data_IF_992829196197
#
_entry.id   IF_992829196197
#
_cell.length_a   1.000
_cell.length_b   1.000
_cell.length_c   1.000
_cell.angle_alpha   90.00
_cell.angle_beta   90.00
_cell.angle_gamma   90.00
#
_symmetry.space_group_name_H-M   'P 1'
#
loop_
_entity.id
_entity.type
_entity.pdbx_description
1 polymer ?
#
# COMPACT_ATOMS: atom_id res chain seq x y z
N UNK A 1 -24.37 25.87 -14.68
CA UNK A 1 -25.04 24.98 -14.02
C UNK A 1 -25.20 24.96 -12.76
N UNK A 2 -26.63 24.98 -11.88
CA UNK A 2 -27.09 24.78 -10.86
C UNK A 2 -26.80 23.45 -10.49
N UNK A 3 -25.91 23.39 -9.31
CA UNK A 3 -25.72 21.96 -8.51
C UNK A 3 -27.37 22.17 -7.66
N UNK A 4 -28.74 21.46 -8.41
CA UNK A 4 -29.42 21.30 -7.23
C UNK A 4 -29.17 20.92 -5.91
N UNK A 5 -29.25 21.62 -5.33
CA UNK A 5 -28.55 21.58 -4.03
C UNK A 5 -29.96 20.48 -2.90
N UNK A 6 -29.36 19.05 -3.06
CA UNK A 6 -30.51 18.06 -2.42
C UNK A 6 -30.64 18.59 -1.42
N UNK A 7 -31.94 18.51 -0.70
CA UNK A 7 -32.14 18.57 0.49
C UNK A 7 -31.47 18.03 1.41
N UNK A 8 -31.01 18.24 2.51
CA UNK A 8 -29.81 17.12 3.99
C UNK A 8 -31.44 16.07 4.10
N UNK A 9 -30.85 14.71 4.05
CA UNK A 9 -31.10 13.65 4.70
C UNK A 9 -31.37 14.27 6.34
N UNK A 10 -32.31 14.21 7.03
CA UNK A 10 -32.57 14.29 8.43
C UNK A 10 -31.87 13.53 9.14
N UNK A 11 -31.15 13.97 10.09
CA UNK A 11 -29.82 13.27 10.70
C UNK A 11 -30.67 12.02 11.72
N UNK A 12 -29.97 10.51 11.31
CA UNK A 12 -30.96 9.90 12.04
C UNK A 12 -29.98 8.74 12.45
N UNK A 13 -30.17 8.12 13.35
CA UNK A 13 -29.44 7.04 14.29
C UNK A 13 -28.26 6.60 13.14
N UNK A 14 -28.65 5.61 12.47
CA UNK A 14 -28.01 4.85 11.35
C UNK A 14 -26.77 5.60 10.51
N UNK A 15 -27.49 7.02 10.68
CA UNK A 15 -26.37 7.66 9.73
C UNK A 15 -25.18 8.12 10.54
N UNK A 16 -25.62 8.57 12.08
CA UNK A 16 -24.27 8.64 12.88
C UNK A 16 -23.63 7.53 13.13
N UNK A 17 -24.37 6.30 13.12
CA UNK A 17 -23.47 5.19 13.03
C UNK A 17 -22.60 4.84 12.26
N UNK A 18 -23.26 4.99 10.77
CA UNK A 18 -22.21 4.94 9.54
C UNK A 18 -20.82 6.01 9.18
N UNK A 19 -21.30 7.39 10.14
CA UNK A 19 -20.05 8.22 9.77
C UNK A 19 -19.07 7.48 11.07
N UNK A 20 -19.56 7.33 12.37
CA UNK A 20 -18.56 6.61 13.49
C UNK A 20 -17.86 5.64 12.65
N UNK A 21 -18.68 4.36 12.01
CA UNK A 21 -18.04 3.65 11.75
C UNK A 21 -16.83 3.66 10.53
N UNK A 22 -16.94 4.92 9.36
CA UNK A 22 -16.29 5.37 8.31
C UNK A 22 -14.74 5.39 9.38
N UNK A 23 -15.21 6.47 10.17
CA UNK A 23 -13.92 7.40 10.89
C UNK A 23 -13.02 5.95 11.94
N UNK A 24 -14.19 5.50 12.16
CA UNK A 24 -13.08 4.02 13.12
C UNK A 24 -12.33 2.69 11.75
N UNK A 25 -13.03 2.78 10.72
CA UNK A 25 -12.29 2.33 9.98
C UNK A 25 -10.75 2.78 8.81
N UNK A 26 -11.41 3.93 9.19
CA UNK A 26 -10.31 4.86 8.31
C UNK A 26 -9.02 4.70 9.30
N UNK A 27 -9.51 5.14 10.45
CA UNK A 27 -8.29 4.97 11.70
C UNK A 27 -7.17 4.10 11.59
N UNK A 28 -8.26 2.88 12.09
CA UNK A 28 -7.67 1.23 11.85
C UNK A 28 -6.93 1.12 10.43
N UNK A 29 -7.17 1.99 9.01
CA UNK A 29 -6.61 1.77 8.18
C UNK A 29 -5.26 2.43 8.12
N UNK A 30 -5.11 3.69 8.80
CA UNK A 30 -4.33 4.70 8.92
C UNK A 30 -2.57 3.95 9.44
N UNK A 31 -3.63 3.12 10.84
CA UNK A 31 -2.39 2.68 12.03
C UNK A 31 -2.35 1.36 11.24
N UNK A 32 -2.99 0.97 10.73
CA UNK A 32 -1.90 -0.72 9.83
C UNK A 32 -0.99 -0.25 9.34
N UNK A 33 -1.50 1.00 7.99
CA UNK A 33 -0.34 1.59 7.47
C UNK A 33 0.96 1.92 7.76
N UNK A 34 0.59 2.40 9.04
CA UNK A 34 1.73 3.22 9.51
C UNK A 34 2.83 1.81 9.60
N UNK A 35 2.10 0.72 10.33
CA UNK A 35 2.60 -0.06 11.09
C UNK A 35 3.35 -0.99 9.71
N UNK A 36 2.59 -0.96 8.77
CA UNK A 36 3.51 -1.70 7.33
C UNK A 36 4.67 -1.23 7.03
N UNK A 37 4.49 0.31 6.81
CA UNK A 37 5.95 1.17 6.65
C UNK A 37 6.89 1.10 7.84
N UNK A 38 6.59 0.89 9.19
CA UNK A 38 7.46 0.42 10.14
C UNK A 38 8.01 -1.02 10.17
N UNK A 39 7.37 -2.13 8.84
CA UNK A 39 7.52 -3.47 8.70
C UNK A 39 8.58 -3.12 8.00
N UNK A 40 8.27 -2.63 6.87
CA UNK A 40 9.35 -2.60 5.73
C UNK A 40 10.40 -1.50 5.86
N UNK A 41 10.30 -1.16 6.52
CA UNK A 41 11.75 0.20 7.20
C UNK A 41 12.57 -0.99 7.75
N UNK A 42 12.28 -1.00 8.89
CA UNK A 42 12.89 -2.24 9.02
C UNK A 42 13.25 -3.86 8.62
N UNK A 43 12.62 -4.07 7.64
CA UNK A 43 13.07 -5.16 6.71
C UNK A 43 14.65 -4.39 5.55
N UNK A 44 13.93 -3.68 5.17
CA UNK A 44 15.50 -1.94 4.88
C UNK A 44 16.47 -2.07 5.87
N UNK A 45 15.95 -1.94 7.04
CA UNK A 45 17.26 -1.58 8.17
C UNK A 45 18.15 -3.18 8.07
N UNK A 46 17.70 -3.93 8.23
CA UNK A 46 18.00 -5.34 8.40
C UNK A 46 19.10 -5.91 7.36
N UNK A 47 18.79 -5.55 5.97
CA UNK A 47 19.33 -5.70 4.72
C UNK A 47 20.63 -4.87 4.73
N UNK A 48 20.75 -3.62 5.55
CA UNK A 48 21.51 -2.58 5.82
C UNK A 48 22.52 -2.79 7.00
N UNK A 49 22.10 -3.37 8.25
CA UNK A 49 22.92 -3.84 8.75
C UNK A 49 23.32 -5.00 8.62
N UNK A 50 23.07 -6.01 8.20
CA UNK A 50 24.05 -7.01 7.15
C UNK A 50 24.98 -6.91 6.66
N UNK A 51 24.59 -5.72 5.83
CA UNK A 51 25.92 -5.36 4.56
C UNK A 51 27.59 -4.86 5.59
N UNK A 52 26.56 -3.96 7.02
CA UNK A 52 27.75 -3.53 7.80
C UNK A 52 28.46 -4.39 8.44
N UNK A 53 28.09 -5.42 9.01
CA UNK A 53 28.59 -6.92 9.93
C UNK A 53 29.23 -7.56 8.93
N UNK A 54 29.01 -7.53 7.50
CA UNK A 54 30.28 -7.80 6.55
C UNK A 54 31.59 -7.42 6.56
N UNK A 55 30.78 -5.93 6.46
CA UNK A 55 32.10 -4.66 6.30
C UNK A 55 32.96 -4.96 7.80
N UNK A 56 32.08 -5.18 8.71
CA UNK A 56 33.14 -5.07 9.98
C UNK A 56 33.79 -6.56 10.06
N UNK A 57 33.70 -7.44 9.39
CA UNK A 57 34.07 -9.03 9.52
C UNK A 57 35.59 -8.30 8.58
N UNK A 58 35.09 -8.21 7.31
CA UNK A 58 36.52 -7.67 6.65
C UNK A 58 37.57 -6.67 7.14
N UNK A 59 37.03 -5.70 7.90
CA UNK A 59 37.69 -5.20 8.62
C UNK A 59 38.66 -5.76 9.93
N UNK A 60 38.21 -6.47 10.42
CA UNK A 60 38.61 -7.67 11.66
C UNK A 60 39.89 -8.10 10.55
N UNK A 61 39.30 -8.81 9.66
CA UNK A 61 40.27 -9.56 8.72
C UNK A 61 41.65 -8.78 8.31
N UNK A 62 41.13 -7.66 7.76
CA UNK A 62 42.52 -6.28 7.20
C UNK A 62 43.34 -6.02 8.60
N UNK A 63 42.27 -5.50 9.55
CA UNK A 63 42.88 -5.09 10.86
C UNK A 63 44.10 -6.49 11.25
N UNK A 64 44.06 -7.51 11.30
CA UNK A 64 44.48 -9.11 11.42
C UNK A 64 46.08 -8.82 10.53
N UNK A 65 46.11 -8.70 9.05
CA UNK A 65 46.83 -8.26 8.04
C UNK A 65 47.73 -7.24 8.50
N UNK A 66 47.19 -6.19 8.83
CA UNK A 66 47.58 -4.74 9.17
C UNK A 66 48.92 -4.42 10.29
N UNK A 67 47.77 -5.48 11.41
CA UNK A 67 49.01 -5.50 12.20
C UNK A 67 50.17 -6.41 12.29
N UNK A 68 49.93 -7.71 11.38
CA UNK A 68 51.33 -8.67 10.99
C UNK A 68 52.27 -7.98 10.19
N UNK A 69 51.63 -7.22 9.09
CA UNK A 69 52.60 -6.19 8.21
C UNK A 69 53.22 -4.88 9.26
N UNK A 70 52.97 -4.53 10.30
CA UNK A 70 53.46 -3.28 11.06
C UNK A 70 54.29 -4.06 11.71
N UNK A 71 54.05 -5.26 12.49
CA UNK A 71 54.97 -6.19 13.26
C UNK A 71 56.30 -5.98 12.34
N UNK A 72 56.13 -6.62 11.13
CA UNK A 72 57.52 -6.91 10.45
C UNK A 72 58.43 -5.50 9.99
N UNK A 73 57.51 -4.35 9.66
CA UNK A 73 58.38 -3.25 9.12
C UNK A 73 59.13 -3.13 11.07
N UNK A 74 58.32 -2.72 11.87
CA UNK A 74 59.06 -2.60 13.08
C UNK A 74 60.24 -3.41 13.12
N UNK A 75 60.18 -4.86 13.05
CA UNK A 75 61.51 -5.15 13.16
C UNK A 75 62.77 -4.62 12.58
N UNK A 76 62.23 -4.58 11.33
CA UNK A 76 62.66 -3.67 10.42
C UNK A 76 63.12 -2.54 10.83
N UNK A 77 62.64 -1.50 11.13
CA UNK A 77 63.16 -0.17 11.25
C UNK A 77 62.68 0.93 10.14
N UNK A 78 61.32 0.53 9.70
CA UNK A 78 60.58 1.17 8.51
C UNK A 78 59.28 1.19 9.20
N UNK A 79 58.82 1.11 10.44
CA UNK A 79 57.46 1.30 10.80
C UNK A 79 57.53 2.90 10.82
N UNK A 80 56.26 3.22 10.28
CA UNK A 80 55.85 4.70 10.11
C UNK A 80 54.30 4.90 11.30
N UNK A 81 53.29 4.66 10.95
CA UNK A 81 52.27 5.19 11.82
C UNK A 81 51.32 3.45 12.61
N UNK A 82 51.13 3.45 13.72
CA UNK A 82 50.39 2.24 13.56
C UNK A 82 48.73 1.89 12.99
N UNK A 83 48.59 0.70 12.18
CA UNK A 83 47.18 0.39 11.99
C UNK A 83 45.68 0.74 12.73
N UNK A 84 45.05 0.60 12.51
CA UNK A 84 43.95 0.30 12.90
C UNK A 84 44.19 -0.80 14.05
N UNK A 85 43.86 -1.00 15.25
CA UNK A 85 44.12 -2.13 16.19
C UNK A 85 42.92 -2.71 15.76
N UNK A 86 43.24 -4.39 16.09
CA UNK A 86 42.34 -5.43 16.04
C UNK A 86 41.10 -5.67 17.03
N UNK A 87 41.65 -5.00 18.31
CA UNK A 87 40.34 -4.44 19.09
C UNK A 87 39.39 -3.80 18.55
N UNK A 88 39.83 -2.25 17.96
CA UNK A 88 38.77 -1.38 17.64
C UNK A 88 38.12 -2.66 16.58
N UNK A 89 38.50 -3.04 15.45
CA UNK A 89 38.41 -3.89 14.38
C UNK A 89 36.60 -4.59 14.84
N UNK A 90 36.85 -5.72 16.12
CA UNK A 90 36.25 -6.64 16.91
C UNK A 90 35.25 -5.53 17.31
N UNK A 91 35.20 -3.97 18.33
CA UNK A 91 34.53 -3.33 18.60
C UNK A 91 33.15 -2.79 18.11
N UNK A 92 33.90 -2.85 16.76
CA UNK A 92 33.13 -1.95 15.52
C UNK A 92 31.82 -3.15 15.03
N UNK A 93 32.56 -4.26 14.72
CA UNK A 93 31.80 -5.89 14.48
C UNK A 93 30.77 -6.31 15.63
N UNK A 94 30.84 -5.93 16.52
CA UNK A 94 29.97 -5.93 18.26
C UNK A 94 28.48 -5.19 17.65
N UNK A 95 29.25 -3.82 17.63
CA UNK A 95 28.21 -2.72 17.36
C UNK A 95 27.64 -2.92 16.29
N UNK A 96 27.69 -3.41 15.13
CA UNK A 96 27.44 -3.94 13.65
C UNK A 96 26.59 -5.17 14.11
N UNK A 97 26.53 -5.83 14.71
CA UNK A 97 25.70 -7.46 15.46
C UNK A 97 24.96 -6.54 16.28
N UNK A 98 25.17 -6.01 17.05
CA UNK A 98 23.88 -5.73 18.42
C UNK A 98 22.97 -4.37 17.18
N UNK A 99 23.01 -3.55 16.07
CA UNK A 99 22.30 -3.31 15.12
C UNK A 99 21.40 -3.94 14.38
N UNK A 100 21.96 -5.08 13.91
CA UNK A 100 21.22 -6.34 13.35
C UNK A 100 20.36 -6.61 14.07
N UNK A 101 20.98 -7.40 15.60
CA UNK A 101 19.54 -7.49 16.10
C UNK A 101 18.70 -6.84 16.89
N UNK A 102 18.83 -5.74 16.95
CA UNK A 102 17.89 -4.51 17.29
C UNK A 102 16.87 -4.73 15.83
N UNK A 103 17.55 -4.77 14.85
CA UNK A 103 16.47 -4.35 13.90
C UNK A 103 15.49 -5.66 13.43
N UNK A 104 16.53 -7.00 13.84
CA UNK A 104 15.37 -8.17 13.81
C UNK A 104 14.27 -8.20 14.44
N UNK A 105 14.68 -7.21 15.99
CA UNK A 105 13.44 -7.30 16.97
C UNK A 105 12.26 -6.20 16.63
N UNK A 106 12.86 -5.41 15.91
CA UNK A 106 12.12 -4.10 15.59
C UNK A 106 10.91 -4.97 14.32
N UNK A 107 11.71 -5.54 13.63
CA UNK A 107 11.07 -6.26 12.81
C UNK A 107 9.87 -6.95 13.23
N UNK A 108 10.47 -8.23 14.04
CA UNK A 108 9.35 -8.78 14.45
C UNK A 108 8.38 -8.17 15.56
N UNK A 109 8.84 -7.31 16.03
CA UNK A 109 7.52 -6.57 16.90
C UNK A 109 6.48 -5.81 15.94
N UNK A 110 6.97 -4.93 15.13
CA UNK A 110 6.12 -4.60 13.89
C UNK A 110 5.18 -5.58 13.03
N UNK A 111 5.89 -6.77 12.74
CA UNK A 111 5.10 -8.15 12.14
C UNK A 111 3.98 -8.42 13.24
N UNK A 112 4.37 -8.81 14.47
CA UNK A 112 3.63 -8.98 15.55
C UNK A 112 2.10 -8.28 15.64
N UNK A 113 2.24 -6.64 15.87
CA UNK A 113 1.25 -5.83 15.84
C UNK A 113 0.86 -5.80 14.76
N UNK A 114 1.67 -5.66 13.17
CA UNK A 114 0.37 -6.46 12.36
C UNK A 114 -0.67 -7.17 11.98
N UNK A 115 -0.43 -8.14 12.59
CA UNK A 115 -0.78 -9.43 12.51
C UNK A 115 -2.32 -9.18 13.64
N UNK A 116 -1.75 -8.46 14.97
CA UNK A 116 -3.16 -7.86 15.86
C UNK A 116 -4.22 -6.99 14.98
N UNK A 117 -3.86 -6.12 14.45
CA UNK A 117 -4.41 -5.02 13.53
C UNK A 117 -5.60 -6.18 12.06
N UNK A 118 -6.36 -6.62 12.60
CA UNK A 118 -7.24 -7.55 12.02
C UNK A 118 -8.28 -6.42 11.50
N UNK A 119 -8.66 -6.51 10.39
CA UNK A 119 -10.14 -5.49 9.41
C UNK A 119 -11.05 -6.18 9.48
N UNK A 120 -11.01 -7.46 10.08
CA UNK A 120 -12.06 -8.17 9.96
C UNK A 120 -13.26 -7.36 10.40
N UNK A 121 -13.60 -6.59 12.06
CA UNK A 121 -14.27 -6.35 12.72
C UNK A 121 -14.60 -4.90 11.99
N UNK A 122 -13.27 -4.69 11.98
CA UNK A 122 -13.77 -2.81 11.46
C UNK A 122 -14.49 -2.86 10.17
N UNK A 123 -14.51 -3.38 9.57
CA UNK A 123 -14.98 -3.67 8.23
C UNK A 123 -16.31 -4.66 8.22
N UNK A 124 -16.26 -5.28 8.96
CA UNK A 124 -17.82 -6.13 9.77
C UNK A 124 -19.04 -4.79 10.03
N UNK A 125 -17.74 -3.68 11.13
CA UNK A 125 -19.30 -2.57 11.53
C UNK A 125 -19.42 -2.00 10.66
N UNK A 126 -18.86 -1.65 9.51
CA UNK A 126 -18.91 -0.78 8.08
C UNK A 126 -20.06 -1.16 7.46
N UNK A 127 -19.49 -2.17 7.33
CA UNK A 127 -20.72 -2.80 6.39
C UNK A 127 -22.50 -2.99 7.31
N UNK A 128 -22.22 -3.30 8.51
CA UNK A 128 -23.03 -3.75 9.37
C UNK A 128 -24.33 -1.86 9.22
N UNK A 129 -23.30 -0.76 9.79
CA UNK A 129 -24.03 0.50 9.42
C UNK A 129 -24.16 0.60 8.31
N UNK A 130 -23.50 0.37 6.87
CA UNK A 130 -24.32 0.38 5.80
C UNK A 130 -25.49 0.37 5.61
N UNK A 131 -25.62 -1.36 5.76
CA UNK A 131 -26.92 -2.09 5.50
C UNK A 131 -28.32 -1.11 6.46
N UNK A 132 -27.42 -0.69 7.44
CA UNK A 132 -28.87 0.01 8.78
C UNK A 132 -29.52 1.34 8.04
N UNK A 133 -28.35 2.21 7.30
CA UNK A 133 -28.45 3.08 6.56
C UNK A 133 -29.32 2.94 5.37
N UNK A 134 -29.29 1.65 4.19
CA UNK A 134 -29.88 1.70 3.05
C UNK A 134 -30.95 1.07 3.62
N UNK A 135 -31.36 0.47 4.82
CA UNK A 135 -32.42 -0.07 5.33
C UNK A 135 -33.67 1.68 5.87
N UNK A 136 -32.97 2.08 6.46
CA UNK A 136 -33.69 3.50 6.88
C UNK A 136 -34.11 4.56 5.91
N UNK A 137 -33.18 4.42 5.17
CA UNK A 137 -33.25 5.25 3.87
C UNK A 137 -34.46 4.85 2.85
N UNK A 138 -34.52 3.55 2.84
CA UNK A 138 -35.73 2.70 2.49
C UNK A 138 -35.18 1.60 0.67
N UNK A 139 -36.15 1.69 0.11
CA UNK A 139 -36.19 1.05 -0.96
C UNK A 139 -35.36 1.85 -2.50
N UNK A 140 -35.69 2.63 -2.71
CA UNK A 140 -35.33 3.80 -3.06
C UNK A 140 -33.71 4.42 -3.06
N UNK A 141 -33.35 4.50 -1.92
CA UNK A 141 -31.98 4.79 -1.85
C UNK A 141 -31.18 3.69 -2.18
N UNK A 142 -31.65 2.00 -1.87
CA UNK A 142 -31.10 1.10 -2.06
C UNK A 142 -31.06 0.18 -3.96
N UNK A 143 -31.72 0.91 -4.19
CA UNK A 143 -32.11 0.84 -5.79
C UNK A 143 -31.41 1.83 -6.70
N UNK A 144 -30.99 3.09 -6.15
CA UNK A 144 -29.93 3.87 -6.59
C UNK A 144 -28.68 3.84 -6.56
N UNK A 145 -28.37 3.13 -5.35
CA UNK A 145 -26.99 2.14 -5.26
C UNK A 145 -26.66 1.44 -6.19
N UNK A 146 -27.78 0.14 -6.23
CA UNK A 146 -27.35 -0.96 -7.40
C UNK A 146 -27.52 -0.64 -8.44
N UNK A 147 -28.13 0.70 -9.20
CA UNK A 147 -27.85 0.92 -10.01
C UNK A 147 -26.72 1.56 -10.52
N UNK A 148 -26.51 2.59 -9.45
CA UNK A 148 -24.48 2.97 -9.69
C UNK A 148 -23.73 2.24 -9.60
N UNK A 149 -23.55 0.96 -9.22
CA UNK A 149 -22.79 -0.31 -8.90
C UNK A 149 -22.80 -0.85 -10.33
N UNK A 150 -24.16 -1.03 -10.98
CA UNK A 150 -24.51 -1.56 -12.56
C UNK A 150 -23.21 -1.27 -13.28
N UNK A 151 -23.76 0.26 -12.99
CA UNK A 151 -23.53 1.41 -14.42
C UNK A 151 -21.78 1.00 -14.47
N UNK A 152 -21.39 1.62 -13.26
CA UNK A 152 -19.55 1.05 -13.15
C UNK A 152 -19.32 -0.14 -13.41
N UNK A 153 -19.97 -1.53 -13.59
CA UNK A 153 -19.86 -2.50 -14.00
C UNK A 153 -19.57 -2.51 -15.71
N UNK A 154 -20.62 -2.19 -16.40
CA UNK A 154 -20.67 -1.65 -17.16
C UNK A 154 -19.30 -1.41 -17.89
N UNK A 155 -19.24 -0.25 -17.62
CA UNK A 155 -18.26 0.86 -17.94
C UNK A 155 -16.61 -0.04 -17.40
N UNK A 156 -16.64 -0.85 -16.56
CA UNK A 156 -15.45 -1.73 -16.48
C UNK A 156 -14.92 -2.73 -17.15
N UNK A 157 -16.41 -3.23 -17.40
CA UNK A 157 -16.48 -3.89 -18.86
C UNK A 157 -16.39 -3.93 -19.98
N UNK A 158 -16.54 -2.68 -20.30
CA UNK A 158 -16.42 -2.13 -21.72
C UNK A 158 -15.01 -1.68 -21.67
N UNK A 159 -14.67 -1.08 -20.76
CA UNK A 159 -12.63 -0.88 -21.03
C UNK A 159 -12.21 -1.87 -20.73
N UNK A 160 -12.17 -3.41 -20.29
CA UNK A 160 -11.54 -4.89 -20.35
C UNK A 160 -11.71 -5.32 -22.34
N UNK A 161 -12.50 -5.16 -22.74
CA UNK A 161 -13.37 -5.67 -23.79
C UNK A 161 -12.13 -4.42 -24.82
N UNK A 162 -12.23 -3.32 -24.25
CA UNK A 162 -11.35 -2.53 -25.60
C UNK A 162 -10.04 -2.75 -25.09
N UNK A 163 -9.50 -3.11 -23.57
CA UNK A 163 -7.79 -3.51 -23.26
C UNK A 163 -7.93 -5.04 -24.31
N UNK A 164 -8.68 -5.94 -23.95
CA UNK A 164 -8.51 -6.82 -24.49
C UNK A 164 -8.37 -7.16 -26.08
N UNK A 165 -8.91 -5.94 -26.87
CA UNK A 165 -8.89 -5.90 -28.07
C UNK A 165 -7.67 -4.99 -28.64
N UNK A 166 -6.63 -4.40 -28.02
CA UNK A 166 -5.88 -3.44 -28.26
C UNK A 166 -4.78 -4.89 -28.10
N UNK A 167 -4.83 -5.92 -27.25
CA UNK A 167 -3.69 -6.56 -27.26
C UNK A 167 -4.04 -7.63 -28.14
N UNK A 168 -5.69 -8.36 -29.00
CA UNK A 168 -5.44 -8.88 -29.73
C UNK A 168 -4.69 -8.55 -30.88
N UNK A 169 -4.84 -7.11 -31.77
CA UNK A 169 -4.57 -6.33 -32.54
C UNK A 169 -3.40 -5.95 -32.26
N UNK A 170 -2.41 -6.75 -31.16
CA UNK A 170 -1.39 -5.95 -30.90
C UNK A 170 -0.44 -4.79 -30.92
N UNK A 171 -1.53 -4.14 -30.79
CA UNK A 171 -1.54 -2.36 -30.37
C UNK A 171 -0.47 -2.12 -29.35
N UNK A 172 0.03 -2.68 -28.47
CA UNK A 172 1.32 -2.64 -27.51
C UNK A 172 2.42 -3.17 -27.86
N UNK A 173 2.97 -1.94 -28.17
CA UNK A 173 4.47 -1.87 -28.38
C UNK A 173 5.41 -3.19 -27.71
N UNK A 174 5.87 -4.17 -28.14
CA UNK A 174 6.87 -5.00 -27.08
C UNK A 174 8.59 -4.46 -27.53
N UNK A 175 8.89 -4.31 -26.39
CA UNK A 175 9.98 -3.15 -26.54
C UNK A 175 10.38 -1.61 -27.66
N UNK A 176 11.45 -1.49 -27.18
CA UNK A 176 12.00 -0.02 -27.88
C UNK A 176 12.60 -0.68 -29.05
N UNK A 177 12.40 -1.67 -29.33
CA UNK A 177 12.56 -2.40 -30.79
C UNK A 177 11.78 -2.39 -32.04
N UNK A 178 11.59 -1.39 -33.22
CA UNK A 178 10.67 -1.70 -33.92
C UNK A 178 10.59 -3.14 -35.03
N UNK A 179 9.70 -3.76 -35.17
CA UNK A 179 9.56 -5.09 -35.97
C UNK A 179 9.71 -6.73 -35.53
N UNK A 180 9.74 -6.71 -34.06
CA UNK A 180 9.35 -8.31 -33.25
C UNK A 180 8.13 -8.33 -32.57
N UNK A 181 7.55 -9.26 -33.13
CA UNK A 181 6.35 -10.03 -32.02
C UNK A 181 5.31 -9.51 -31.44
N UNK A 182 4.03 -9.64 -31.91
CA UNK A 182 2.80 -9.31 -31.77
C UNK A 182 2.94 -10.61 -30.29
N UNK A 183 2.20 -9.89 -29.18
CA UNK A 183 1.39 -11.29 -28.51
C UNK A 183 1.05 -10.86 -26.70
N UNK A 184 1.99 -9.29 -26.31
CA UNK A 184 1.64 -9.41 -24.56
C UNK A 184 1.91 -7.63 -24.29
N UNK A 185 1.00 -7.42 -23.42
CA UNK A 185 1.44 -5.66 -23.01
C UNK A 185 2.51 -6.13 -22.31
N UNK A 186 3.61 -4.90 -23.32
CA UNK A 186 4.98 -4.72 -22.70
C UNK A 186 4.78 -3.98 -21.11
N UNK A 187 3.46 -3.10 -20.78
CA UNK A 187 3.36 -2.18 -19.95
C UNK A 187 2.73 -3.37 -18.88
N UNK A 188 3.33 -3.39 -17.76
CA UNK A 188 3.30 -4.18 -16.44
C UNK A 188 2.06 -3.93 -16.05
N UNK A 189 1.63 -2.42 -16.49
CA UNK A 189 0.62 -2.14 -15.66
C UNK A 189 -0.87 -2.62 -16.73
N UNK A 190 -0.54 -2.74 -17.82
CA UNK A 190 -1.31 -2.83 -18.77
C UNK A 190 -2.08 -4.37 -18.60
N UNK A 191 -0.64 -5.58 -18.27
CA UNK A 191 -0.84 -6.78 -18.21
C UNK A 191 -1.52 -7.08 -16.80
N UNK A 192 -1.11 -6.22 -15.54
CA UNK A 192 -1.60 -6.83 -13.98
C UNK A 192 -3.38 -5.99 -14.66
N UNK A 193 -3.37 -5.16 -15.25
CA UNK A 193 -4.66 -4.40 -15.33
C UNK A 193 -5.61 -6.01 -16.03
N UNK A 194 -5.31 -6.53 -17.28
CA UNK A 194 -5.79 -7.27 -18.15
C UNK A 194 -6.11 -8.55 -16.96
N UNK A 195 -5.30 -9.09 -16.46
CA UNK A 195 -5.60 -10.28 -15.44
C UNK A 195 -6.06 -9.92 -14.20
N UNK A 196 -6.13 -8.97 -13.69
CA UNK A 196 -7.31 -8.27 -13.01
C UNK A 196 -8.82 -8.09 -13.40
N UNK A 197 -8.95 -8.02 -14.86
CA UNK A 197 -10.30 -7.49 -14.86
C UNK A 197 -10.72 -9.04 -15.31
N UNK A 198 -10.48 -10.07 -15.56
CA UNK A 198 -10.61 -11.44 -15.88
C UNK A 198 -10.45 -12.40 -15.00
N UNK A 199 -10.31 -11.67 -13.40
CA UNK A 199 -10.48 -12.27 -11.93
C UNK A 199 -12.05 -12.25 -11.47
N UNK A 200 -12.67 -12.65 -11.02
CA UNK A 200 -13.41 -12.80 -9.80
C UNK A 200 -13.59 -11.35 -9.27
N UNK A 201 -14.85 -10.91 -8.99
CA UNK A 201 -15.23 -9.28 -8.13
C UNK A 201 -14.32 -9.47 -6.89
N UNK A 202 -14.62 -10.22 -6.07
CA UNK A 202 -14.47 -10.36 -4.99
C UNK A 202 -12.83 -10.17 -4.66
N UNK A 203 -11.76 -10.39 -6.07
CA UNK A 203 -10.25 -9.76 -5.85
C UNK A 203 -10.05 -8.54 -6.39
N UNK A 204 -11.04 -7.88 -6.28
CA UNK A 204 -10.73 -6.34 -6.94
C UNK A 204 -10.75 -5.45 -6.26
N UNK A 205 -10.49 -5.90 -4.82
CA UNK A 205 -10.27 -5.33 -3.44
C UNK A 205 -9.85 -3.90 -3.49
N UNK A 206 -8.61 -4.24 -4.13
CA UNK A 206 -7.02 -2.95 -4.03
C UNK A 206 -7.36 -1.71 -4.88
N UNK A 207 -8.75 -1.23 -5.37
CA UNK A 207 -9.08 -0.58 -6.69
C UNK A 207 -9.92 0.37 -5.72
N UNK A 208 -10.18 0.92 -4.83
CA UNK A 208 -11.41 1.63 -3.87
C UNK A 208 -10.47 2.79 -4.26
N UNK A 209 -9.41 3.30 -3.73
CA UNK A 209 -8.25 4.10 -3.31
C UNK A 209 -7.59 5.30 -4.48
N UNK A 210 -7.78 4.76 -5.82
CA UNK A 210 -7.25 5.40 -6.93
C UNK A 210 -7.96 6.00 -8.07
N UNK A 211 -9.19 5.55 -8.09
CA UNK A 211 -9.83 5.89 -9.96
C UNK A 211 -10.83 7.61 -9.36
N UNK A 212 -10.54 8.06 -10.59
CA UNK A 212 -11.37 9.79 -10.27
C UNK A 212 -12.78 9.25 -9.81
N UNK A 213 -13.46 8.30 -10.95
CA UNK A 213 -15.31 7.80 -10.85
C UNK A 213 -15.35 7.21 -9.45
N UNK A 214 -14.11 7.28 -8.41
CA UNK A 214 -14.65 7.62 -7.40
C UNK A 214 -15.14 8.68 -6.00
N UNK A 215 -14.74 10.07 -7.30
CA UNK A 215 -14.63 11.22 -6.45
C UNK A 215 -15.56 11.87 -5.67
N UNK A 216 -16.75 11.72 -6.38
CA UNK A 216 -18.07 11.64 -5.76
C UNK A 216 -18.37 11.06 -4.61
N UNK A 217 -17.79 9.69 -4.70
CA UNK A 217 -18.26 8.68 -3.70
C UNK A 217 -17.25 9.20 -2.20
N UNK A 218 -15.73 9.35 -2.37
CA UNK A 218 -15.08 9.74 -1.72
C UNK A 218 -15.65 10.68 -1.10
N UNK A 219 -16.03 12.31 -1.14
CA UNK A 219 -16.39 13.32 -0.66
C UNK A 219 -17.46 13.41 -0.73
N UNK A 220 -18.57 12.27 -0.57
CA UNK A 220 -19.50 12.13 0.24
C UNK A 220 -19.41 11.49 1.30
N UNK A 221 -18.29 10.19 1.41
CA UNK A 221 -17.78 9.55 2.53
C UNK A 221 -16.96 10.40 3.84
N UNK A 222 -16.66 11.32 2.82
CA UNK A 222 -15.93 12.33 4.09
C UNK A 222 -16.30 13.82 4.22
N UNK A 223 -17.55 14.47 3.57
CA UNK A 223 -18.71 14.89 4.24
C UNK A 223 -19.53 14.18 5.37
N UNK A 224 -19.91 12.80 4.96
CA UNK A 224 -20.52 11.99 5.71
C UNK A 224 -19.54 11.76 7.30
N UNK A 225 -18.47 11.92 7.43
CA UNK A 225 -16.95 12.28 8.66
C UNK A 225 -17.95 13.31 9.41
N UNK A 226 -17.66 14.14 8.76
CA UNK A 226 -17.94 15.67 9.28
C UNK A 226 -19.70 15.72 9.56
N UNK A 227 -20.46 15.30 8.88
CA UNK A 227 -21.48 16.06 9.07
C UNK A 227 -22.80 14.45 8.35
N UNK A 228 -23.43 13.89 8.95
CA UNK A 228 -24.27 12.61 9.17
C UNK A 228 -25.29 12.88 8.12
N UNK A 229 -25.89 14.07 8.34
CA UNK A 229 -26.53 14.80 7.21
C UNK A 229 -26.50 14.76 5.57
N UNK A 230 -25.16 14.23 5.29
CA UNK A 230 -24.21 14.78 3.94
C UNK A 230 -25.28 13.74 2.74
N UNK A 231 -25.58 14.35 1.87
CA UNK A 231 -25.96 13.47 0.96
C UNK A 231 -25.38 12.09 0.31
N UNK A 232 -25.75 11.11 0.01
CA UNK A 232 -25.26 10.15 -1.17
C UNK A 232 -24.84 10.49 -2.66
N UNK A 233 -23.89 10.19 -3.36
CA UNK A 233 -24.44 10.33 -4.57
C UNK A 233 -25.58 9.62 -5.12
N UNK A 234 -26.22 9.79 -5.95
CA UNK A 234 -27.24 9.57 -6.88
C UNK A 234 -26.87 9.06 -7.76
N UNK A 235 -27.57 8.32 -8.95
CA UNK A 235 -27.31 7.69 -10.79
C UNK A 235 -27.48 8.94 -11.30
N UNK A 236 -28.85 9.56 -10.99
CA UNK A 236 -29.02 11.07 -11.70
C UNK A 236 -27.54 12.38 -11.90
N UNK A 237 -26.75 11.84 -10.83
CA UNK A 237 -25.20 13.45 -11.02
C UNK A 237 -24.32 13.60 -11.41
N UNK A 238 -23.55 11.84 -11.92
CA UNK A 238 -22.61 11.34 -12.54
C UNK A 238 -23.07 10.87 -14.05
N UNK A 239 -23.43 11.94 -14.93
CA UNK A 239 -23.31 12.13 -16.17
C UNK A 239 -24.77 10.70 -17.08
N UNK A 240 -25.35 11.36 -17.32
CA UNK A 240 -26.10 10.93 -18.30
C UNK A 240 -25.02 11.76 -19.37
N UNK A 241 -24.77 11.11 -20.70
CA UNK A 241 -24.32 11.93 -21.99
C UNK A 241 -24.88 12.90 -22.39
#
# INVERSE_FOLDING_TARGET
>A
MALLARKPTPLSPERAALAEAIANHRAHAATREAVANMASSATSGIALARRAVSLAEDGVLEAQAAAGRFLIATAKGEASEAPRTVRQARDDLTDALDNLAAAEVAQAAAQTELEGLSDYMSTTNLKRAAVAVLQADGASAALAVAAEVGRLQQELSRHGQLLNFLVATGAFAVSDRVGMYHGQPADEAVRIAHERLNSPPSSWRALTDRTDAAAPWRAALEALEGDATAPLPSVTAIGAP
#
